data_IF_830866946288
#
_entry.id   IF_830866946288
#
_cell.length_a   1.000
_cell.length_b   1.000
_cell.length_c   1.000
_cell.angle_alpha   90.00
_cell.angle_beta   90.00
_cell.angle_gamma   90.00
#
_symmetry.space_group_name_H-M   'P 1'
#
loop_
_entity.id
_entity.type
_entity.pdbx_description
1 polymer ?
#
# COMPACT_ATOMS: atom_id res chain seq x y z
N UNK A 1 -6.42 21.43 3.07
CA UNK A 1 -5.26 20.65 4.14
C UNK A 1 -4.76 19.67 2.76
N UNK A 2 -3.67 20.08 2.20
CA UNK A 2 -2.63 19.13 1.97
C UNK A 2 -1.39 18.56 2.61
N UNK A 3 -1.41 17.55 2.81
CA UNK A 3 -0.75 17.17 4.36
C UNK A 3 1.14 17.39 3.07
N UNK A 4 2.25 17.48 4.43
CA UNK A 4 3.52 18.09 3.36
C UNK A 4 4.25 17.39 2.90
N UNK A 5 4.05 15.37 2.62
CA UNK A 5 4.12 14.65 1.95
C UNK A 5 3.77 14.56 0.62
N UNK A 6 2.53 15.27 0.63
CA UNK A 6 2.07 15.45 -0.65
C UNK A 6 2.29 16.93 -1.10
N UNK A 7 2.60 16.69 -2.95
CA UNK A 7 1.99 17.97 -3.43
C UNK A 7 1.49 17.76 -4.59
N UNK A 8 0.64 18.85 -5.34
CA UNK A 8 -0.56 18.65 -6.32
C UNK A 8 -0.06 20.14 -7.16
N UNK A 9 0.02 19.72 -8.75
CA UNK A 9 0.48 21.12 -9.61
C UNK A 9 -0.82 20.54 -10.02
N UNK A 10 -1.50 21.87 -10.94
CA UNK A 10 -3.00 22.23 -11.53
C UNK A 10 -2.13 22.60 -12.64
N UNK A 11 -2.52 21.78 -13.95
CA UNK A 11 -2.13 22.37 -15.27
C UNK A 11 -3.79 22.44 -16.12
N UNK A 12 -3.74 23.37 -16.82
CA UNK A 12 -4.82 23.61 -17.43
C UNK A 12 -4.24 22.79 -18.61
N UNK A 13 -5.67 22.04 -19.49
CA UNK A 13 -5.02 20.94 -21.11
C UNK A 13 -5.15 22.27 -21.81
N UNK A 14 -4.47 22.51 -22.63
CA UNK A 14 -4.73 23.35 -24.26
C UNK A 14 -4.37 22.10 -25.43
N UNK A 15 -5.74 22.51 -25.93
CA UNK A 15 -6.07 22.10 -27.29
C UNK A 15 -5.85 22.93 -28.40
N UNK A 16 -4.97 22.95 -29.32
CA UNK A 16 -4.45 24.08 -30.68
C UNK A 16 -3.95 25.53 -29.80
N UNK A 17 -3.67 25.48 -28.53
CA UNK A 17 -3.41 26.80 -27.53
C UNK A 17 -4.22 27.35 -26.93
N UNK A 18 -5.92 26.86 -27.25
CA UNK A 18 -6.95 27.13 -26.27
C UNK A 18 -6.74 26.24 -24.77
N UNK A 19 -7.61 26.99 -23.85
CA UNK A 19 -8.03 26.15 -22.71
C UNK A 19 -9.65 25.51 -23.08
N UNK A 20 -9.20 24.31 -22.66
CA UNK A 20 -10.11 22.79 -23.18
C UNK A 20 -11.10 22.99 -22.17
N UNK A 21 -11.27 23.66 -20.85
CA UNK A 21 -12.06 23.43 -19.76
C UNK A 21 -11.84 21.86 -19.10
N UNK A 22 -10.73 21.70 -19.41
CA UNK A 22 -10.09 20.31 -18.83
C UNK A 22 -9.02 21.17 -18.00
N UNK A 23 -9.07 20.67 -16.51
CA UNK A 23 -7.15 20.70 -15.62
C UNK A 23 -7.21 19.11 -15.62
N UNK A 24 -5.77 19.15 -15.43
CA UNK A 24 -5.03 17.96 -15.44
C UNK A 24 -4.50 18.30 -13.65
N UNK A 25 -4.24 17.21 -13.05
CA UNK A 25 -3.95 17.25 -11.83
C UNK A 25 -2.47 16.35 -11.77
N UNK A 26 -1.51 16.70 -11.57
CA UNK A 26 -0.19 15.96 -11.32
C UNK A 26 0.01 16.01 -9.78
N UNK A 27 -0.27 14.70 -9.34
CA UNK A 27 -0.02 14.37 -7.68
C UNK A 27 1.64 13.82 -7.88
N UNK A 28 2.15 14.30 -6.46
CA UNK A 28 3.89 13.83 -6.42
C UNK A 28 3.79 13.69 -5.20
N UNK A 29 4.45 12.11 -4.36
CA UNK A 29 4.08 11.79 -2.98
C UNK A 29 6.17 12.04 -2.89
N UNK A 30 5.96 12.61 -1.99
CA UNK A 30 7.97 12.21 -0.89
C UNK A 30 7.91 10.88 -0.98
N UNK A 31 8.99 10.25 -0.57
CA UNK A 31 9.15 9.04 -0.05
C UNK A 31 8.56 8.36 1.22
N UNK A 32 8.19 7.08 1.64
CA UNK A 32 7.61 7.10 3.15
C UNK A 32 8.69 7.17 3.52
N UNK A 33 8.41 7.68 4.47
CA UNK A 33 9.47 7.77 6.06
C UNK A 33 10.06 6.27 6.29
N UNK A 34 11.54 6.00 6.73
CA UNK A 34 11.92 4.62 7.07
C UNK A 34 10.94 4.31 8.33
N UNK A 35 10.98 3.15 8.44
CA UNK A 35 9.91 2.71 9.81
C UNK A 35 8.29 3.12 9.61
N UNK A 36 7.75 4.38 8.53
CA UNK A 36 6.83 4.01 8.51
C UNK A 36 6.05 3.08 7.90
N UNK A 37 4.66 2.46 8.08
CA UNK A 37 4.10 1.61 6.97
C UNK A 37 3.45 1.76 6.21
N UNK A 38 2.36 2.62 6.99
CA UNK A 38 1.98 3.47 5.70
C UNK A 38 1.35 5.00 6.06
N UNK A 39 0.71 5.37 5.53
CA UNK A 39 0.09 6.53 5.24
C UNK A 39 -0.86 6.98 4.17
N UNK A 40 -2.18 8.17 4.72
CA UNK A 40 -3.15 8.40 4.33
C UNK A 40 -3.33 9.33 3.89
N UNK A 41 -3.95 10.00 3.16
CA UNK A 41 -4.83 11.52 3.35
C UNK A 41 -5.92 11.54 2.51
N UNK A 42 -6.94 12.56 2.55
CA UNK A 42 -8.23 12.36 1.52
C UNK A 42 -7.90 14.29 1.27
N UNK A 43 -7.58 14.22 0.13
CA UNK A 43 -7.92 15.38 -0.47
C UNK A 43 -9.02 16.08 -1.30
N UNK A 44 -9.89 17.18 -0.60
CA UNK A 44 -10.99 17.92 -1.67
C UNK A 44 -10.95 18.68 -2.70
N UNK A 45 -10.94 18.06 -3.74
CA UNK A 45 -11.38 19.35 -4.78
C UNK A 45 -12.82 19.76 -4.61
N UNK A 46 -12.62 21.06 -4.63
CA UNK A 46 -14.53 22.00 -4.18
C UNK A 46 -13.79 22.71 -6.20
N UNK A 47 -15.20 22.82 -6.71
CA UNK A 47 -16.03 23.53 -8.04
C UNK A 47 -17.25 23.83 -7.94
N UNK A 48 -17.82 24.74 -8.52
CA UNK A 48 -18.96 25.45 -7.79
C UNK A 48 -19.90 24.51 -8.03
N UNK A 49 -20.58 24.79 -6.60
CA UNK A 49 -21.95 23.53 -6.73
C UNK A 49 -21.64 22.51 -6.14
N UNK A 50 -20.18 21.94 -6.16
CA UNK A 50 -20.15 20.16 -5.83
C UNK A 50 -18.49 20.01 -5.57
N UNK A 51 -18.45 18.68 -4.86
CA UNK A 51 -16.87 18.49 -4.55
C UNK A 51 -16.47 16.88 -4.63
N UNK A 52 -14.93 16.64 -5.05
CA UNK A 52 -15.10 15.34 -5.10
C UNK A 52 -13.75 15.10 -4.37
N UNK A 53 -13.56 14.18 -3.37
CA UNK A 53 -13.20 13.53 -2.34
C UNK A 53 -12.42 12.42 -2.86
N UNK A 54 -10.41 12.75 -2.68
CA UNK A 54 -9.71 11.99 -3.58
C UNK A 54 -8.58 11.18 -2.35
N UNK A 55 -8.77 9.82 -2.36
CA UNK A 55 -8.05 9.45 -1.28
C UNK A 55 -6.88 8.92 -1.73
N UNK A 56 -5.60 9.42 -1.09
CA UNK A 56 -4.40 8.81 -1.69
C UNK A 56 -3.67 8.00 -0.34
N UNK A 57 -3.48 6.60 -0.62
CA UNK A 57 -2.50 5.87 -0.08
C UNK A 57 -0.92 5.39 -0.92
N UNK A 58 -0.13 5.47 0.63
CA UNK A 58 1.31 4.80 -0.22
C UNK A 58 1.80 3.63 1.33
N UNK A 59 2.23 3.18 0.05
CA UNK A 59 2.26 1.94 1.27
C UNK A 59 1.76 0.98 1.15
N UNK A 60 1.93 -0.26 1.85
CA UNK A 60 0.87 -1.83 1.56
C UNK A 60 0.50 -1.71 3.42
N UNK A 61 -1.08 -1.85 3.19
CA UNK A 61 -1.82 -1.85 4.38
C UNK A 61 -1.89 -3.69 4.17
N UNK A 62 -0.98 -4.30 5.14
CA UNK A 62 -0.97 -5.58 5.78
C UNK A 62 -1.83 -5.58 7.08
N UNK A 63 -3.32 -5.48 6.84
CA UNK A 63 -4.18 -5.60 7.21
C UNK A 63 -4.49 -7.22 7.79
N UNK A 64 -3.57 -8.05 7.75
CA UNK A 64 -3.74 -9.69 7.82
C UNK A 64 -3.89 -9.65 9.63
N UNK A 65 -5.25 -9.66 9.97
CA UNK A 65 -5.66 -9.96 11.36
C UNK A 65 -4.61 -11.37 12.57
N UNK A 66 -4.29 -12.09 11.62
CA UNK A 66 -3.29 -13.45 11.89
C UNK A 66 -1.48 -12.68 12.15
N UNK A 67 -1.28 -11.01 12.12
CA UNK A 67 -0.09 -10.91 11.97
C UNK A 67 -0.38 -9.42 12.82
N UNK A 68 -1.04 -9.25 13.94
CA UNK A 68 -1.01 -7.89 14.89
C UNK A 68 0.75 -7.67 15.12
N UNK A 69 1.40 -6.60 14.31
CA UNK A 69 2.64 -6.17 14.47
C UNK A 69 3.23 -6.11 13.33
N UNK A 70 4.42 -6.02 13.48
CA UNK A 70 5.69 -6.19 12.97
C UNK A 70 5.80 -7.64 12.41
N UNK A 71 6.19 -7.64 11.05
CA UNK A 71 6.50 -8.60 10.44
C UNK A 71 7.55 -9.48 10.60
N UNK A 72 8.61 -10.09 11.35
CA UNK A 72 10.02 -10.38 11.36
C UNK A 72 10.47 -11.61 11.19
N UNK A 73 11.45 -12.03 10.81
CA UNK A 73 12.40 -13.42 10.95
C UNK A 73 11.57 -14.44 11.94
N UNK A 74 10.72 -13.84 13.33
CA UNK A 74 10.18 -15.10 14.09
C UNK A 74 8.64 -15.71 13.10
N UNK A 75 8.59 -15.09 12.50
CA UNK A 75 7.55 -15.68 11.65
C UNK A 75 7.69 -16.59 10.87
N UNK A 76 9.24 -16.08 10.09
CA UNK A 76 9.76 -17.06 9.42
C UNK A 76 9.48 -18.44 9.84
N UNK A 77 10.41 -18.20 11.07
CA UNK A 77 10.61 -19.56 11.87
C UNK A 77 9.41 -20.55 12.12
N UNK A 78 8.26 -19.26 12.65
CA UNK A 78 7.11 -20.10 12.85
C UNK A 78 6.37 -21.03 11.52
N UNK A 79 6.33 -20.19 10.40
CA UNK A 79 5.75 -21.18 8.95
C UNK A 79 6.64 -22.21 8.92
N UNK A 80 8.48 -22.04 8.96
CA UNK A 80 9.30 -23.29 8.82
C UNK A 80 8.79 -24.38 10.13
N UNK A 81 8.82 -23.80 11.08
CA UNK A 81 8.17 -25.44 12.41
C UNK A 81 7.02 -25.63 11.82
N UNK A 82 5.76 -24.93 11.91
CA UNK A 82 4.61 -25.34 11.33
C UNK A 82 4.50 -26.56 9.66
N UNK A 83 5.07 -26.27 8.69
CA UNK A 83 5.56 -27.10 7.50
C UNK A 83 6.18 -28.50 8.32
N UNK A 84 7.28 -28.44 8.82
CA UNK A 84 8.28 -29.32 9.24
C UNK A 84 7.50 -29.91 10.15
N UNK A 85 6.49 -29.74 10.84
CA UNK A 85 5.35 -30.43 11.76
C UNK A 85 4.26 -31.09 10.99
N UNK A 86 4.05 -30.72 9.74
CA UNK A 86 2.57 -31.18 9.11
C UNK A 86 1.03 -30.47 9.47
N UNK A 87 1.45 -29.42 9.76
CA UNK A 87 0.80 -27.81 10.65
C UNK A 87 -0.20 -27.38 9.52
N UNK A 88 -1.28 -27.16 9.93
CA UNK A 88 -1.62 -25.89 8.92
C UNK A 88 -2.28 -24.55 10.03
N UNK A 89 -1.79 -23.54 8.98
CA UNK A 89 -2.75 -22.48 10.08
C UNK A 89 -2.80 -21.50 8.41
N UNK A 90 -3.90 -21.03 8.41
CA UNK A 90 -4.63 -20.04 7.78
C UNK A 90 -3.89 -18.91 7.10
N UNK A 91 -3.66 -18.32 8.67
CA UNK A 91 -2.76 -17.02 8.52
C UNK A 91 -0.96 -16.90 7.47
N UNK A 92 -0.72 -18.52 7.18
CA UNK A 92 0.08 -18.53 6.90
C UNK A 92 0.19 -18.98 5.58
N UNK A 93 -0.99 -19.66 4.78
CA UNK A 93 -1.17 -19.48 3.90
C UNK A 93 -1.05 -18.33 2.96
N UNK A 94 0.01 -17.95 2.44
CA UNK A 94 0.14 -16.69 2.17
C UNK A 94 0.01 -16.40 0.51
N UNK A 95 0.01 -17.70 -0.41
CA UNK A 95 -0.23 -17.24 -1.63
C UNK A 95 -1.80 -17.75 -1.90
N UNK A 96 -2.47 -18.61 -1.09
CA UNK A 96 -3.77 -18.92 -0.75
C UNK A 96 -4.07 -20.45 -1.78
N UNK A 97 -3.27 -21.05 -1.96
CA UNK A 97 -3.10 -22.41 -2.20
C UNK A 97 -4.24 -23.56 -1.90
N UNK A 98 -4.18 -23.38 -0.03
CA UNK A 98 -4.48 -24.35 0.45
C UNK A 98 -3.84 -25.08 0.91
N UNK A 99 -1.85 -24.80 1.06
CA UNK A 99 -1.05 -25.66 1.12
C UNK A 99 -0.02 -24.76 2.13
N UNK A 100 0.77 -25.32 3.05
CA UNK A 100 2.27 -24.55 3.38
C UNK A 100 3.40 -25.00 3.11
N UNK A 101 3.58 -24.14 2.13
CA UNK A 101 5.02 -24.35 1.65
C UNK A 101 6.32 -23.57 1.32
N UNK A 102 7.14 -24.14 0.90
CA UNK A 102 8.31 -23.08 0.98
C UNK A 102 7.83 -21.76 -0.17
N UNK A 103 6.85 -21.70 -0.94
CA UNK A 103 6.24 -20.27 -1.76
C UNK A 103 5.82 -19.51 -0.69
N UNK A 104 4.81 -20.23 0.61
CA UNK A 104 4.75 -19.31 1.65
C UNK A 104 5.86 -18.33 2.02
N UNK A 105 6.63 -19.45 2.45
CA UNK A 105 8.50 -19.01 3.14
C UNK A 105 8.95 -17.53 1.99
N UNK A 106 8.71 -18.18 0.91
CA UNK A 106 9.65 -16.77 0.24
C UNK A 106 8.40 -15.60 0.27
N UNK A 107 7.63 -15.86 0.35
CA UNK A 107 6.41 -14.52 -0.29
C UNK A 107 6.43 -13.89 1.56
N UNK A 108 7.28 -14.42 2.46
CA UNK A 108 7.12 -14.14 3.80
C UNK A 108 8.63 -13.38 3.88
N UNK A 109 9.22 -13.49 3.13
CA UNK A 109 10.93 -13.26 3.43
C UNK A 109 10.83 -12.49 2.65
N UNK A 110 10.25 -11.96 1.20
CA UNK A 110 9.83 -11.07 0.47
C UNK A 110 9.33 -10.06 1.44
N UNK A 111 7.96 -9.86 1.96
CA UNK A 111 7.86 -9.02 2.66
C UNK A 111 9.05 -8.47 3.38
N UNK A 112 9.64 -9.29 4.41
CA UNK A 112 10.95 -8.86 5.28
C UNK A 112 11.87 -8.08 4.55
N UNK A 113 12.24 -8.17 3.29
CA UNK A 113 12.96 -7.39 2.59
C UNK A 113 12.70 -6.69 1.61
N UNK A 114 11.56 -6.52 2.27
CA UNK A 114 10.52 -5.48 1.19
C UNK A 114 10.60 -5.30 -0.26
N UNK A 115 11.45 -6.42 -0.77
CA UNK A 115 11.56 -7.23 -2.39
C UNK A 115 10.53 -7.37 -2.88
#
# INVERSE_FOLDING_TARGET
DIPDWLSIELEDWTEGGEFSGVVNAVVTAKPLPEYTRYREAVVRFQFAGAYLDYKFMQGHVVDNPCFPGEITIAHVNCLIDLILNDMYDDCYDLNGDGELTIADVNILIAYILQM
#
